data_IF_394492063580
#
_entry.id   IF_394492063580
#
_cell.length_a   1.000
_cell.length_b   1.000
_cell.length_c   1.000
_cell.angle_alpha   90.00
_cell.angle_beta   90.00
_cell.angle_gamma   90.00
#
_symmetry.space_group_name_H-M   'P 1'
#
loop_
_entity.id
_entity.type
_entity.pdbx_description
1 polymer ?
#
# COMPACT_ATOMS: atom_id res chain seq x y z
N UNK A 1 16.70 1.76 3.65
CA UNK A 1 17.01 1.71 2.69
C UNK A 1 15.57 0.74 2.22
N UNK A 2 14.73 1.15 1.37
CA UNK A 2 13.89 0.56 0.56
C UNK A 2 13.95 -0.68 -0.02
N UNK A 3 13.47 -1.92 0.07
CA UNK A 3 13.90 -3.33 -0.53
C UNK A 3 13.09 -3.47 -1.58
N UNK A 4 12.77 -2.49 -2.90
CA UNK A 4 11.80 -2.72 -3.67
C UNK A 4 11.86 -4.03 -4.82
N UNK A 5 13.24 -4.61 -4.74
CA UNK A 5 13.10 -5.39 -5.77
C UNK A 5 13.17 -6.36 -4.97
N UNK A 6 12.41 -6.54 -3.86
CA UNK A 6 11.46 -7.61 -2.85
C UNK A 6 10.17 -7.78 -2.20
N UNK A 7 10.10 -6.59 -2.71
CA UNK A 7 8.47 -6.02 -2.28
C UNK A 7 7.45 -7.24 -2.57
N UNK A 8 6.70 -7.75 -1.43
CA UNK A 8 5.92 -8.68 -1.95
C UNK A 8 4.73 -8.61 -3.22
N UNK A 9 4.50 -7.48 -3.35
CA UNK A 9 3.80 -7.17 -4.63
C UNK A 9 4.31 -7.07 -5.71
N UNK A 10 5.19 -6.13 -5.85
CA UNK A 10 5.79 -5.79 -7.00
C UNK A 10 7.52 -5.57 -6.96
N UNK A 11 7.75 -6.10 -6.34
CA UNK A 11 9.30 -6.81 -6.63
C UNK A 11 9.67 -7.78 -7.51
N UNK A 12 10.56 -7.63 -7.87
CA UNK A 12 11.09 -9.07 -9.22
C UNK A 12 11.17 -10.41 -8.24
N UNK A 13 11.75 -10.73 -7.16
CA UNK A 13 11.80 -11.82 -6.45
C UNK A 13 13.12 -12.26 -6.54
N UNK A 14 12.81 -13.36 -6.09
CA UNK A 14 13.84 -14.43 -6.08
C UNK A 14 13.15 -16.09 -5.56
N UNK A 15 13.90 -17.16 -5.80
CA UNK A 15 13.30 -18.48 -5.38
C UNK A 15 13.57 -18.62 -3.91
N UNK A 16 14.24 -17.86 -3.20
CA UNK A 16 14.42 -17.84 -1.43
C UNK A 16 13.44 -16.54 -1.20
N UNK A 17 12.65 -15.81 -2.21
CA UNK A 17 11.84 -14.41 -1.83
C UNK A 17 11.09 -14.80 -2.45
N UNK A 18 9.82 -15.20 -2.90
CA UNK A 18 8.77 -14.93 -3.29
C UNK A 18 8.31 -13.94 -3.22
N UNK A 19 7.68 -12.98 -4.73
CA UNK A 19 7.40 -11.71 -4.48
C UNK A 19 5.78 -12.49 -5.46
N UNK A 20 5.12 -11.50 -5.76
CA UNK A 20 3.46 -11.58 -6.48
C UNK A 20 4.40 -11.91 -8.41
N UNK A 21 5.24 -11.24 -8.52
CA UNK A 21 5.77 -10.62 -9.83
C UNK A 21 6.91 -11.97 -10.58
N UNK A 22 6.85 -12.40 -8.96
CA UNK A 22 7.88 -13.76 -9.48
C UNK A 22 7.19 -15.03 -9.47
N UNK A 23 6.53 -14.94 -8.76
CA UNK A 23 5.24 -16.32 -8.80
C UNK A 23 4.43 -16.34 -10.32
N UNK A 24 3.94 -14.92 -10.47
CA UNK A 24 3.48 -15.10 -12.30
C UNK A 24 4.33 -14.71 -13.45
N UNK A 25 5.81 -14.46 -13.27
CA UNK A 25 6.83 -15.26 -14.09
C UNK A 25 6.73 -16.42 -14.60
N UNK A 26 6.87 -17.23 -13.42
CA UNK A 26 6.80 -18.96 -14.11
C UNK A 26 5.74 -18.97 -14.46
N UNK A 27 4.22 -18.42 -14.95
CA UNK A 27 3.76 -18.95 -15.79
C UNK A 27 3.46 -17.71 -17.42
N UNK A 28 4.11 -16.96 -16.80
CA UNK A 28 4.11 -15.57 -17.80
C UNK A 28 5.81 -15.26 -18.20
N UNK A 29 6.06 -15.60 -19.39
CA UNK A 29 7.54 -15.37 -19.64
C UNK A 29 7.57 -14.31 -20.30
N UNK A 30 6.87 -13.24 -20.66
CA UNK A 30 6.92 -11.65 -20.44
C UNK A 30 6.60 -10.57 -19.89
N UNK A 31 6.40 -10.84 -18.54
CA UNK A 31 6.04 -10.55 -17.81
C UNK A 31 6.83 -9.26 -17.17
N UNK A 32 6.10 -7.98 -17.18
CA UNK A 32 6.93 -6.95 -16.83
C UNK A 32 6.29 -6.23 -16.04
N UNK A 33 6.92 -4.29 -15.65
CA UNK A 33 6.58 -3.63 -14.09
C UNK A 33 7.36 -3.87 -12.93
N UNK A 34 7.99 -5.19 -12.96
CA UNK A 34 8.71 -5.38 -11.22
C UNK A 34 9.87 -4.58 -11.29
N UNK A 35 9.83 -3.43 -9.88
CA UNK A 35 10.94 -3.09 -9.52
C UNK A 35 12.26 -4.33 -9.23
N UNK A 36 13.28 -3.39 -9.25
CA UNK A 36 14.73 -4.40 -10.13
C UNK A 36 15.77 -4.01 -8.73
N UNK A 37 15.81 -3.19 -8.03
CA UNK A 37 16.87 -2.54 -7.53
C UNK A 37 16.00 -2.59 -5.83
N UNK A 38 16.85 -2.84 -4.81
CA UNK A 38 16.80 -1.84 -3.22
C UNK A 38 16.97 -0.66 -3.60
N UNK A 39 16.65 0.58 -2.88
CA UNK A 39 17.28 1.99 -3.06
C UNK A 39 17.24 2.40 -1.72
N UNK A 40 18.04 3.83 -1.63
CA UNK A 40 17.80 4.96 -0.84
C UNK A 40 16.71 6.16 -0.97
N UNK A 41 15.88 6.17 0.00
CA UNK A 41 15.23 7.57 -0.20
C UNK A 41 16.14 8.39 -1.10
N UNK A 42 15.65 9.51 -2.13
CA UNK A 42 16.10 10.28 -2.94
C UNK A 42 16.56 11.98 -1.60
N UNK A 43 15.58 12.01 -1.21
CA UNK A 43 15.31 12.97 -0.01
C UNK A 43 14.50 12.60 1.16
N UNK A 44 14.84 12.14 2.27
CA UNK A 44 14.12 11.90 3.39
C UNK A 44 13.54 13.47 3.80
N UNK A 45 13.99 14.34 3.80
CA UNK A 45 13.47 15.18 4.19
C UNK A 45 12.10 15.76 3.43
N UNK A 46 11.51 15.78 1.97
CA UNK A 46 10.68 16.08 1.61
C UNK A 46 9.59 14.56 1.40
N UNK A 47 9.89 13.70 1.99
CA UNK A 47 8.81 12.26 1.70
C UNK A 47 6.83 12.82 1.85
N UNK A 48 6.33 12.49 1.54
CA UNK A 48 6.68 11.43 0.34
C UNK A 48 7.25 11.78 -0.90
N UNK A 49 7.30 13.28 -1.24
CA UNK A 49 7.09 13.48 -2.99
C UNK A 49 8.30 13.24 -3.47
N UNK A 50 8.71 12.93 -4.87
CA UNK A 50 9.53 13.08 -5.73
C UNK A 50 10.55 11.49 -5.37
N UNK A 51 10.33 10.91 -4.63
CA UNK A 51 11.20 9.61 -4.35
C UNK A 51 10.96 8.30 -5.16
N UNK A 52 11.05 8.84 -6.58
CA UNK A 52 11.05 7.47 -7.59
C UNK A 52 12.40 7.66 -8.35
N UNK A 53 12.49 6.31 -8.78
CA UNK A 53 13.56 5.68 -9.47
C UNK A 53 12.92 5.08 -10.01
N UNK A 54 13.48 5.89 -11.74
CA UNK A 54 12.42 5.58 -13.21
C UNK A 54 13.23 4.52 -13.76
N UNK A 55 14.40 4.00 -13.09
CA UNK A 55 15.61 2.89 -14.15
C UNK A 55 15.25 1.60 -13.32
N UNK A 56 15.02 1.61 -12.04
CA UNK A 56 14.38 0.61 -11.11
C UNK A 56 13.13 0.31 -10.87
N UNK A 57 12.52 1.25 -10.45
CA UNK A 57 10.97 0.72 -10.33
C UNK A 57 10.37 0.37 -11.06
N UNK A 58 10.27 0.57 -11.96
CA UNK A 58 9.60 0.08 -13.42
C UNK A 58 8.16 0.90 -13.38
N UNK A 59 6.96 0.28 -13.06
CA UNK A 59 5.96 0.12 -12.67
C UNK A 59 5.48 0.46 -11.09
N UNK A 60 6.54 0.38 -10.26
CA UNK A 60 5.85 0.64 -8.54
C UNK A 60 6.34 1.88 -8.42
N UNK A 61 5.36 2.86 -7.63
CA UNK A 61 5.08 3.85 -7.65
C UNK A 61 4.83 4.18 -5.81
N UNK A 62 4.96 3.04 -5.30
CA UNK A 62 5.00 2.79 -3.76
C UNK A 62 6.29 4.44 -2.98
N UNK A 63 6.04 4.93 -2.37
CA UNK A 63 6.78 6.08 -1.17
C UNK A 63 6.86 5.47 0.07
N UNK A 64 8.07 6.21 0.47
CA UNK A 64 7.84 6.36 2.03
C UNK A 64 6.96 7.02 2.63
N UNK A 65 6.45 7.14 3.40
CA UNK A 65 5.16 7.77 4.06
C UNK A 65 3.83 8.02 3.07
N UNK A 66 3.92 7.30 2.06
CA UNK A 66 3.07 7.64 0.66
C UNK A 66 1.62 7.67 1.87
N UNK A 67 0.78 8.82 1.60
CA UNK A 67 -0.99 9.13 2.38
C UNK A 67 -1.76 9.63 0.84
N UNK A 68 -3.23 9.22 0.98
CA UNK A 68 -3.62 9.66 0.21
C UNK A 68 -3.99 11.17 0.66
N UNK A 69 -4.34 11.43 2.01
CA UNK A 69 -4.20 12.89 2.24
C UNK A 69 -2.88 13.83 2.54
N UNK A 70 -2.00 13.32 1.86
CA UNK A 70 -0.67 13.72 1.17
C UNK A 70 -0.63 14.47 0.12
N UNK A 71 -1.42 13.27 -0.94
CA UNK A 71 -1.68 13.97 -2.67
C UNK A 71 -0.58 12.68 -2.87
N UNK A 72 -0.33 11.71 -2.27
CA UNK A 72 0.29 10.60 -3.04
C UNK A 72 -0.34 10.09 -3.95
N UNK A 73 -1.51 9.55 -3.89
CA UNK A 73 -2.33 8.90 -5.35
C UNK A 73 -2.56 9.59 -6.29
N UNK A 74 -2.50 11.16 -6.30
CA UNK A 74 -2.69 11.75 -7.42
C UNK A 74 -0.94 11.80 -8.20
N UNK A 75 -0.12 12.12 -7.61
CA UNK A 75 1.13 12.07 -7.67
C UNK A 75 1.85 10.31 -8.44
N UNK A 76 1.38 9.45 -7.76
CA UNK A 76 1.08 7.92 -8.30
C UNK A 76 0.53 8.06 -9.28
N UNK A 77 -0.74 8.49 -9.17
CA UNK A 77 -1.35 8.00 -10.73
C UNK A 77 -0.13 9.25 -11.77
N UNK A 78 0.01 10.38 -11.77
CA UNK A 78 0.93 11.08 -12.69
C UNK A 78 2.02 10.19 -13.22
N UNK A 79 2.82 9.66 -12.03
CA UNK A 79 3.83 9.20 -12.77
C UNK A 79 3.45 7.74 -13.63
N UNK A 80 2.56 6.60 -13.11
CA UNK A 80 2.15 5.50 -13.69
C UNK A 80 1.85 5.48 -15.33
N UNK A 81 0.75 7.00 -15.31
CA UNK A 81 0.79 7.38 -16.85
C UNK A 81 1.82 7.66 -18.00
N UNK A 82 3.14 8.06 -17.20
CA UNK A 82 3.72 8.40 -17.69
C UNK A 82 4.67 7.41 -18.03
N UNK A 83 5.59 6.57 -16.63
CA UNK A 83 5.68 5.16 -16.69
C UNK A 83 5.20 3.64 -17.70
N UNK A 84 3.75 4.17 -17.89
CA UNK A 84 3.17 2.83 -18.85
C UNK A 84 3.15 3.01 -20.53
N UNK A 85 3.73 4.62 -20.43
CA UNK A 85 4.05 4.42 -22.11
C UNK A 85 5.12 3.93 -22.35
N UNK A 86 5.96 3.21 -21.77
CA UNK A 86 7.23 2.52 -21.82
C UNK A 86 6.86 1.44 -22.23
N UNK A 87 5.88 0.52 -22.07
CA UNK A 87 5.34 -0.70 -22.56
C UNK A 87 4.37 -0.57 -24.14
N UNK A 88 5.23 -1.68 -24.61
CA UNK A 88 4.01 -1.51 -25.87
C UNK A 88 2.95 -2.44 -25.28
N UNK A 89 2.03 -2.36 -25.80
CA UNK A 89 0.82 -2.77 -26.20
C UNK A 89 0.11 -2.36 -24.61
N UNK A 90 0.33 -2.04 -24.08
CA UNK A 90 -0.16 -1.50 -22.54
C UNK A 90 -1.57 -1.71 -22.02
N UNK A 91 -2.10 -1.06 -23.00
CA UNK A 91 -3.98 -1.28 -22.88
C UNK A 91 -4.44 -2.25 -23.32
N UNK A 92 -3.66 -3.49 -24.36
CA UNK A 92 -4.13 -4.78 -24.57
C UNK A 92 -3.59 -5.82 -23.86
N UNK A 93 -2.50 -5.48 -23.12
CA UNK A 93 -2.08 -6.81 -21.74
C UNK A 93 -3.00 -6.58 -20.54
N UNK A 94 -3.10 -8.00 -20.20
CA UNK A 94 -3.31 -8.20 -18.30
C UNK A 94 -2.26 -7.28 -17.15
N UNK A 95 -3.17 -6.41 -16.49
CA UNK A 95 -2.57 -5.06 -15.68
C UNK A 95 -3.20 -6.06 -14.08
N UNK A 96 -1.69 -6.13 -13.21
CA UNK A 96 -1.94 -6.39 -11.70
C UNK A 96 -1.81 -4.86 -11.13
N UNK A 97 -2.44 -4.31 -10.57
CA UNK A 97 -2.32 -3.29 -9.85
C UNK A 97 -2.78 -3.40 -8.14
N UNK A 98 -1.79 -3.30 -7.35
CA UNK A 98 -1.93 -3.20 -5.37
C UNK A 98 -1.74 -1.89 -5.02
N UNK A 99 -3.14 -1.32 -4.56
CA UNK A 99 -3.13 -0.66 -3.82
C UNK A 99 -3.30 -0.64 -2.68
N UNK A 100 -2.20 -0.38 -1.60
CA UNK A 100 -2.44 -0.34 -0.33
C UNK A 100 -1.73 0.89 0.66
N UNK A 101 -2.98 1.94 0.64
CA UNK A 101 -2.78 3.07 0.99
C UNK A 101 -3.95 2.93 2.47
N UNK A 102 -2.68 2.57 3.65
CA UNK A 102 -4.19 3.18 4.93
C UNK A 102 -3.14 2.63 5.87
N UNK A 103 -2.11 2.47 6.00
CA UNK A 103 -1.13 2.22 7.13
C UNK A 103 -0.83 4.50 7.51
N UNK A 104 0.13 4.79 6.86
CA UNK A 104 0.56 6.17 7.02
C UNK A 104 -0.62 7.16 7.07
N UNK A 105 -2.06 7.08 6.33
CA UNK A 105 -3.05 7.55 6.33
C UNK A 105 -3.34 8.21 7.79
N UNK A 106 -4.12 6.54 8.74
CA UNK A 106 -4.44 5.89 9.98
C UNK A 106 -3.84 5.67 10.86
N UNK A 107 -2.32 6.10 11.15
CA UNK A 107 -1.36 5.94 12.24
C UNK A 107 -1.49 6.81 13.15
N UNK A 108 -1.95 7.97 13.04
CA UNK A 108 -3.03 8.35 14.02
C UNK A 108 -3.76 8.51 14.55
N UNK A 109 -4.89 7.82 14.04
CA UNK A 109 -6.29 7.99 14.34
C UNK A 109 -6.50 7.00 15.56
N UNK A 110 -6.40 7.29 16.89
CA UNK A 110 -6.17 6.72 18.22
C UNK A 110 -6.84 7.88 18.73
N UNK A 111 -7.49 8.66 18.63
CA UNK A 111 -8.38 9.69 19.73
C UNK A 111 -9.48 9.40 19.83
N UNK A 112 -10.31 9.01 18.66
CA UNK A 112 -12.06 8.70 18.50
C UNK A 112 -12.08 7.73 17.28
N UNK A 113 -13.60 7.57 17.25
CA UNK A 113 -13.69 6.76 16.37
C UNK A 113 -13.32 7.16 14.99
N UNK A 114 -12.96 6.75 13.95
CA UNK A 114 -12.50 7.39 12.36
C UNK A 114 -13.42 7.65 11.41
N UNK A 115 -14.59 6.84 11.23
CA UNK A 115 -15.30 7.26 10.44
C UNK A 115 -16.81 8.48 10.90
N UNK A 116 -16.51 9.26 11.58
CA UNK A 116 -16.28 10.64 11.94
C UNK A 116 -15.91 11.46 11.08
N UNK A 117 -14.74 10.94 11.23
CA UNK A 117 -13.37 12.03 10.69
C UNK A 117 -13.37 12.68 9.37
N UNK A 118 -13.15 14.15 8.64
CA UNK A 118 -13.10 14.38 8.08
C UNK A 118 -11.77 13.65 7.35
N UNK A 119 -10.72 13.45 7.97
CA UNK A 119 -9.41 12.90 7.70
C UNK A 119 -10.16 11.25 6.92
N UNK A 120 -10.92 10.22 7.28
CA UNK A 120 -11.30 9.25 6.51
C UNK A 120 -11.96 9.97 5.16
N UNK A 121 -13.24 10.74 5.27
CA UNK A 121 -13.81 11.26 4.24
C UNK A 121 -12.52 11.95 2.72
N UNK A 122 -11.88 12.59 3.02
CA UNK A 122 -10.68 12.87 2.52
C UNK A 122 -10.27 11.29 1.71
N UNK A 123 -9.80 10.56 2.73
CA UNK A 123 -9.16 9.14 2.24
C UNK A 123 -9.90 8.17 1.29
N UNK A 124 -11.28 8.29 1.70
CA UNK A 124 -12.21 7.81 0.94
C UNK A 124 -12.42 8.30 -0.76
N UNK A 125 -12.48 9.73 -0.70
CA UNK A 125 -12.72 10.25 -1.88
C UNK A 125 -11.34 10.25 -3.05
N UNK A 126 -9.97 10.45 -2.08
CA UNK A 126 -8.89 10.44 -2.99
C UNK A 126 -8.74 8.69 -4.04
N UNK A 127 -9.03 7.55 -2.63
CA UNK A 127 -9.14 6.24 -3.71
C UNK A 127 -10.51 6.28 -4.76
N UNK A 128 -11.65 6.66 -4.31
CA UNK A 128 -12.80 6.60 -5.45
C UNK A 128 -11.84 7.41 -6.79
N UNK A 129 -11.26 8.77 -6.59
CA UNK A 129 -11.14 9.46 -7.54
C UNK A 129 -9.70 8.59 -8.26
N UNK A 130 -9.32 7.99 -7.82
CA UNK A 130 -7.57 7.37 -7.89
C UNK A 130 -8.49 6.01 -8.81
N UNK A 131 -9.27 5.20 -8.67
CA UNK A 131 -9.97 4.12 -9.00
C UNK A 131 -11.03 3.97 -10.45
N UNK A 132 -11.30 5.59 -10.27
CA UNK A 132 -11.92 6.53 -11.26
C UNK A 132 -11.34 6.44 -12.54
N UNK A 133 -10.09 7.33 -12.25
CA UNK A 133 -9.30 7.68 -13.36
C UNK A 133 -8.16 6.85 -13.75
N UNK A 134 -8.27 5.20 -12.71
CA UNK A 134 -7.54 4.13 -13.46
C UNK A 134 -8.18 3.39 -14.34
N UNK A 135 -9.38 2.81 -13.61
CA UNK A 135 -10.27 2.24 -14.53
C UNK A 135 -11.41 2.96 -15.98
N UNK A 136 -10.83 4.54 -15.73
CA UNK A 136 -11.25 4.84 -17.27
C UNK A 136 -10.46 5.09 -18.23
N UNK A 137 -9.22 5.16 -17.88
CA UNK A 137 -7.95 5.29 -18.28
C UNK A 137 -7.80 3.72 -19.41
N UNK A 138 -7.79 2.59 -18.38
CA UNK A 138 -7.06 1.42 -18.63
C UNK A 138 -8.43 0.05 -18.30
N UNK A 139 -7.88 -0.69 -19.72
CA UNK A 139 -8.29 -2.26 -19.49
C UNK A 139 -7.93 -2.98 -19.29
N UNK A 140 -8.39 -4.17 -19.33
CA UNK A 140 -7.82 -5.24 -18.50
C UNK A 140 -6.78 -5.72 -17.26
N UNK A 141 -7.16 -5.05 -16.25
CA UNK A 141 -6.83 -4.70 -14.78
C UNK A 141 -7.49 -5.26 -13.71
N UNK A 142 -6.87 -5.74 -12.83
CA UNK A 142 -7.18 -5.82 -11.49
C UNK A 142 -6.62 -5.71 -10.58
N UNK A 143 -7.59 -5.15 -9.56
CA UNK A 143 -7.39 -4.01 -8.54
C UNK A 143 -7.39 -4.85 -7.10
N UNK A 144 -6.27 -5.23 -6.58
CA UNK A 144 -6.42 -5.41 -5.39
C UNK A 144 -6.40 -3.80 -4.49
N UNK A 145 -7.23 -4.57 -3.75
CA UNK A 145 -7.28 -3.11 -2.41
C UNK A 145 -6.70 -3.94 -1.15
N UNK A 146 -5.73 -3.72 -0.73
CA UNK A 146 -5.00 -4.61 -0.06
C UNK A 146 -5.53 -3.88 1.96
N UNK A 147 -5.77 -4.25 2.35
CA UNK A 147 -6.69 -4.34 3.96
C UNK A 147 -5.20 -4.09 4.78
N UNK A 148 -5.11 -3.50 5.13
CA UNK A 148 -4.16 -3.18 6.86
C UNK A 148 -4.17 -4.24 7.99
N UNK A 149 -3.25 -4.39 8.25
CA UNK A 149 -3.01 -4.86 9.38
C UNK A 149 -2.97 -4.03 11.02
N UNK A 150 -3.59 -4.89 12.10
CA UNK A 150 -3.63 -4.14 13.32
C UNK A 150 -2.77 -3.17 13.63
N UNK A 151 -1.96 -2.27 13.98
CA UNK A 151 -0.86 -1.06 13.74
C UNK A 151 -0.57 -1.16 15.24
N UNK A 152 -1.33 -1.61 15.83
CA UNK A 152 -0.61 -1.98 17.63
C UNK A 152 -0.04 -2.93 17.60
N UNK A 153 0.06 -4.24 16.64
CA UNK A 153 1.51 -4.77 16.55
C UNK A 153 3.22 -4.16 15.99
N UNK A 154 2.76 -3.29 15.27
CA UNK A 154 3.96 -2.53 14.91
C UNK A 154 4.51 -1.67 16.09
N UNK A 155 3.67 -0.84 16.84
CA UNK A 155 3.83 -0.71 17.81
C UNK A 155 4.66 -1.52 18.85
N UNK A 156 3.82 -2.67 19.05
CA UNK A 156 4.43 -3.56 20.26
C UNK A 156 5.89 -3.75 19.73
N UNK A 157 6.08 -4.14 18.29
CA UNK A 157 7.31 -4.79 17.95
C UNK A 157 8.57 -3.60 18.22
N UNK A 158 7.68 -2.59 17.58
CA UNK A 158 8.55 -1.21 17.68
C UNK A 158 9.30 -0.65 19.22
N UNK A 159 8.32 -0.52 20.05
CA UNK A 159 9.05 -0.76 21.25
C UNK A 159 9.95 -1.68 21.91
N UNK A 160 9.65 -3.55 21.81
CA UNK A 160 10.68 -3.95 22.02
C UNK A 160 11.83 -3.89 21.46
N UNK A 161 12.50 -3.27 20.45
CA UNK A 161 13.85 -2.62 19.85
C UNK A 161 14.04 -1.24 20.57
N UNK A 162 15.55 -1.32 21.14
CA UNK A 162 15.67 -0.10 21.57
C UNK A 162 16.20 1.21 20.47
N UNK A 163 17.41 0.81 19.69
CA UNK A 163 16.87 1.35 18.17
C UNK A 163 15.75 1.78 17.50
N UNK A 164 15.04 1.22 17.31
CA UNK A 164 13.65 1.75 16.56
C UNK A 164 12.85 2.77 17.92
N UNK A 165 12.99 2.49 18.79
CA UNK A 165 12.69 3.27 20.39
C UNK A 165 13.32 4.48 20.07
N UNK A 166 14.42 4.90 19.99
CA UNK A 166 15.22 5.97 19.40
C UNK A 166 15.12 6.66 18.74
N UNK A 167 14.89 5.75 17.45
CA UNK A 167 14.65 6.91 16.41
C UNK A 167 13.77 7.11 16.29
N UNK A 168 12.36 6.66 16.51
CA UNK A 168 11.08 6.97 16.81
C UNK A 168 10.59 8.39 17.71
N UNK A 169 11.46 8.55 18.17
CA UNK A 169 11.54 9.26 19.50
C UNK A 169 11.88 10.53 18.53
N UNK A 170 13.28 10.77 17.75
CA UNK A 170 13.38 11.45 17.04
C UNK A 170 13.27 12.03 15.87
N UNK A 171 12.22 11.17 15.33
CA UNK A 171 11.22 11.62 14.03
C UNK A 171 10.24 10.93 14.28
N UNK A 172 8.92 12.29 13.96
CA UNK A 172 7.36 11.88 14.29
C UNK A 172 7.26 11.16 13.24
N UNK A 173 7.24 10.32 13.27
CA UNK A 173 6.69 9.57 11.45
C UNK A 173 5.24 8.06 11.42
N UNK A 174 5.04 7.75 12.94
CA UNK A 174 4.05 7.15 12.79
C UNK A 174 2.76 7.55 13.85
N UNK A 175 2.62 8.88 14.25
CA UNK A 175 1.34 8.98 14.84
C UNK A 175 1.08 8.53 16.49
N UNK A 176 0.15 7.63 16.74
CA UNK A 176 0.19 7.61 17.86
C UNK A 176 0.90 5.62 17.84
N UNK A 177 1.76 5.31 16.58
CA UNK A 177 2.10 3.78 17.08
C UNK A 177 3.62 4.23 17.08
N UNK A 178 4.23 5.38 17.61
CA UNK A 178 5.65 5.24 18.07
C UNK A 178 5.61 5.85 19.51
N UNK A 179 4.27 6.91 19.62
CA UNK A 179 3.85 7.17 21.55
C UNK A 179 3.03 6.99 21.98
N UNK A 180 1.89 6.37 21.34
CA UNK A 180 0.33 6.03 22.05
C UNK A 180 0.56 4.76 23.27
N UNK A 181 -0.44 5.38 24.11
CA UNK A 181 -0.25 3.91 25.40
C UNK A 181 -1.94 3.02 25.05
N UNK A 182 -1.75 2.16 25.60
CA UNK A 182 -2.54 0.51 25.67
C UNK A 182 -4.03 1.36 24.79
N UNK A 183 -4.96 2.15 25.42
CA UNK A 183 -5.86 2.96 25.50
C UNK A 183 -6.25 3.60 23.91
N UNK A 184 -5.19 4.01 23.67
CA UNK A 184 -5.15 4.46 22.23
C UNK A 184 -5.00 3.53 21.20
N UNK A 185 -4.11 2.35 21.84
CA UNK A 185 -3.56 1.21 20.44
C UNK A 185 -4.92 0.40 20.22
N UNK A 186 -5.80 0.10 21.07
CA UNK A 186 -7.44 -0.30 21.00
C UNK A 186 -7.84 0.65 20.71
N UNK A 187 -8.10 2.23 20.43
CA UNK A 187 -9.04 2.66 19.65
C UNK A 187 -8.18 2.46 18.11
N UNK A 188 -7.09 2.53 18.07
CA UNK A 188 -6.53 2.44 16.79
C UNK A 188 -6.77 1.09 16.16
N UNK A 189 -6.60 0.07 16.92
CA UNK A 189 -7.05 -1.58 16.22
C UNK A 189 -8.52 -1.55 15.72
N UNK A 190 -9.45 -0.95 16.61
CA UNK A 190 -10.71 -0.95 16.48
C UNK A 190 -10.73 0.24 15.17
N UNK A 191 -10.46 1.27 15.15
CA UNK A 191 -10.61 1.74 13.75
C UNK A 191 -9.85 1.06 12.43
N UNK A 192 -9.02 0.32 12.24
CA UNK A 192 -8.40 -0.71 11.77
C UNK A 192 -9.15 -1.51 11.18
N UNK A 193 -10.27 -2.05 12.03
CA UNK A 193 -10.80 -3.12 12.08
C UNK A 193 -12.30 -2.52 10.82
N UNK A 194 -12.83 -1.48 11.72
CA UNK A 194 -13.42 -0.87 10.64
C UNK A 194 -13.58 -0.27 9.59
N UNK A 195 -12.41 0.23 9.10
CA UNK A 195 -11.58 0.56 7.86
C UNK A 195 -11.14 -0.01 7.00
N UNK A 196 -11.07 -1.47 6.90
CA UNK A 196 -10.69 -2.62 6.50
C UNK A 196 -12.47 -3.69 6.17
N UNK A 197 -13.06 -3.13 7.13
CA UNK A 197 -14.87 -3.79 7.23
C UNK A 197 -15.08 -2.97 6.05
N UNK A 198 -15.26 -1.45 5.81
CA UNK A 198 -15.44 -0.50 4.85
C UNK A 198 -14.85 -0.68 3.61
N UNK A 199 -13.48 -1.00 3.90
CA UNK A 199 -12.68 -0.93 2.00
C UNK A 199 -13.55 -2.16 1.78
N UNK A 200 -13.57 -3.53 2.42
CA UNK A 200 -14.16 -4.61 1.85
C UNK A 200 -15.51 -4.18 1.11
N UNK A 201 -16.11 -3.35 1.48
CA UNK A 201 -18.05 -3.04 1.10
C UNK A 201 -17.41 -1.70 0.13
N UNK A 202 -16.53 -1.03 0.13
CA UNK A 202 -16.45 0.41 -0.87
C UNK A 202 -15.71 -1.02 -2.58
N UNK A 203 -14.63 -2.20 -2.53
CA UNK A 203 -14.79 -2.86 -3.47
C UNK A 203 -16.08 -4.00 -4.02
N UNK A 204 -16.46 -3.72 -3.20
CA UNK A 204 -18.01 -4.64 -3.54
C UNK A 204 -19.17 -3.52 -4.47
N UNK A 205 -19.26 -2.49 -3.60
CA UNK A 205 -19.44 -1.11 -4.28
C UNK A 205 -19.12 -0.58 -5.58
N UNK A 206 -17.73 -1.14 -6.09
CA UNK A 206 -17.41 -1.15 -6.98
C UNK A 206 -17.18 -1.89 -8.41
N UNK A 207 -17.20 -3.13 -7.77
CA UNK A 207 -17.63 -4.42 -8.48
C UNK A 207 -19.03 -3.95 -9.10
N UNK A 208 -19.75 -3.82 -8.23
CA UNK A 208 -21.88 -3.45 -8.47
C UNK A 208 -21.21 -2.41 -9.66
N UNK A 209 -20.79 -1.71 -9.44
CA UNK A 209 -20.79 0.03 -10.38
C UNK A 209 -19.95 -0.99 -11.94
N UNK A 210 -18.99 -1.74 -11.66
CA UNK A 210 -18.62 -1.63 -13.12
C UNK A 210 -19.39 -2.97 -13.69
N UNK A 211 -20.08 -3.74 -13.14
CA UNK A 211 -21.04 -4.85 -13.55
C UNK A 211 -22.07 -3.90 -14.22
N UNK A 212 -22.51 -2.88 -13.19
CA UNK A 212 -23.89 -2.23 -13.87
C UNK A 212 -23.55 -1.27 -15.20
N UNK A 213 -21.92 -1.28 -15.56
CA UNK A 213 -21.35 -1.03 -16.39
C UNK A 213 -20.76 -1.61 -17.90
N UNK A 214 -21.65 -2.60 -17.08
CA UNK A 214 -21.26 -3.49 -18.11
C UNK A 214 -19.36 -3.77 -18.48
N UNK A 215 -18.69 -3.45 -17.53
CA UNK A 215 -17.21 -4.02 -17.51
C UNK A 215 -16.99 -5.29 -16.94
N UNK A 216 -16.02 -5.89 -18.26
CA UNK A 216 -15.87 -7.32 -17.38
C UNK A 216 -14.46 -7.52 -18.12
N UNK A 217 -13.60 -6.75 -18.02
CA UNK A 217 -12.15 -6.52 -18.57
C UNK A 217 -11.46 -5.60 -17.19
N UNK A 218 -12.52 -5.39 -16.48
CA UNK A 218 -11.59 -4.98 -14.57
C UNK A 218 -12.21 -5.38 -13.54
N UNK A 219 -11.67 -5.64 -12.89
CA UNK A 219 -12.28 -6.08 -11.32
C UNK A 219 -11.30 -5.07 -10.48
N UNK A 220 -11.97 -4.93 -9.34
CA UNK A 220 -11.78 -4.27 -7.51
C UNK A 220 -12.11 -5.34 -6.65
N UNK A 221 -10.95 -5.84 -6.13
CA UNK A 221 -11.16 -6.93 -5.27
C UNK A 221 -10.41 -6.46 -3.82
N UNK A 222 -10.99 -6.66 -2.68
CA UNK A 222 -10.27 -6.42 -1.64
C UNK A 222 -9.40 -8.01 -0.90
N UNK A 223 -8.01 -7.18 -0.70
CA UNK A 223 -7.01 -8.89 -0.57
C UNK A 223 -7.01 -8.33 1.01
N UNK A 224 -7.52 -9.29 1.71
CA UNK A 224 -7.56 -9.53 3.13
C UNK A 224 -6.55 -9.83 3.84
N UNK A 225 -4.79 -10.36 3.15
CA UNK A 225 -4.20 -11.55 3.30
C UNK A 225 -3.38 -10.11 5.24
N UNK A 226 -3.01 -9.69 4.66
CA UNK A 226 -2.59 -8.40 5.99
C UNK A 226 -3.98 -8.78 7.46
N UNK A 227 -4.86 -8.77 7.65
CA UNK A 227 -5.94 -9.25 8.43
C UNK A 227 -5.68 -9.91 9.23
N UNK A 228 -5.35 -10.01 10.92
CA UNK A 228 -5.13 -10.59 11.33
C UNK A 228 -3.39 -11.64 11.67
N UNK A 229 -2.89 -10.99 10.79
CA UNK A 229 -1.39 -11.24 10.61
C UNK A 229 -0.48 -10.66 11.94
N UNK A 230 -0.75 -10.05 12.67
CA UNK A 230 -0.60 -8.92 13.51
C UNK A 230 0.21 -9.99 15.10
N UNK A 231 -0.74 -10.47 15.61
CA UNK A 231 -0.33 -11.75 16.78
C UNK A 231 0.63 -12.17 16.04
N UNK A 232 1.02 -12.91 15.36
CA UNK A 232 2.10 -13.60 14.90
C UNK A 232 3.55 -13.16 14.71
N UNK A 233 3.35 -11.76 14.18
CA UNK A 233 4.68 -10.81 14.20
C UNK A 233 5.18 -10.87 15.63
N UNK A 234 6.64 -11.46 15.56
CA UNK A 234 7.30 -11.96 17.13
C UNK A 234 8.51 -10.94 16.19
N UNK A 235 9.71 -10.36 17.18
CA UNK A 235 10.89 -10.03 17.25
C UNK A 235 12.14 -11.06 16.42
N UNK A 236 11.50 -12.21 16.56
CA UNK A 236 11.95 -13.23 15.77
C UNK A 236 11.70 -13.65 14.08
N UNK A 237 10.36 -12.98 13.60
CA UNK A 237 10.11 -12.07 12.53
C UNK A 237 11.12 -11.58 12.33
N UNK A 238 11.20 -10.49 12.38
CA UNK A 238 11.69 -9.11 11.80
C UNK A 238 13.24 -9.82 11.85
N UNK A 239 13.97 -10.45 13.03
CA UNK A 239 15.18 -10.95 12.67
C UNK A 239 15.48 -11.75 11.62
N UNK A 240 14.62 -12.12 11.03
CA UNK A 240 14.97 -12.91 9.73
C UNK A 240 14.76 -12.05 8.53
N UNK A 241 14.20 -11.00 8.52
CA UNK A 241 14.29 -10.02 7.30
C UNK A 241 15.33 -9.16 7.01
N UNK A 242 16.40 -9.19 8.36
CA UNK A 242 17.41 -8.22 8.12
C UNK A 242 18.48 -9.64 7.71
#
# INVERSE_FOLDING_TARGET
>A
DEARDISWDIGRGYENQMTLPYLLSRYNPHLEGASTKRVLPKDVAHLPHGDYHPDTDNLNVAESMGSANKGSLDEEWGYLRTASKKYADFDDQWKVLTVWMMANDFDGDCDGPVEETAHYKVWESKVDEFLTNVTTSWSKIYINLVSTLDLSNIHRIQQSKAGCKLVHKLIDEGGCIDYGNSTQMQMLDRNIHWLNTRQHKFAQDWQTKLKSAGRTDVAVVAQPFMEGIGSKFGSSFISKLM
#
